data_IF_726560140501
#
_entry.id   IF_726560140501
#
_cell.length_a   1.000
_cell.length_b   1.000
_cell.length_c   1.000
_cell.angle_alpha   90.00
_cell.angle_beta   90.00
_cell.angle_gamma   90.00
#
_symmetry.space_group_name_H-M   'P 1'
#
loop_
_entity.id
_entity.type
_entity.pdbx_description
1 polymer ?
#
# COMPACT_ATOMS: atom_id res chain seq x y z
N UNK A 1 17.61 -13.09 -22.51
CA UNK A 1 16.92 -12.32 -21.32
C UNK A 1 15.35 -12.89 -21.41
N UNK A 2 15.24 -13.77 -20.40
CA UNK A 2 14.44 -14.67 -19.83
C UNK A 2 12.85 -13.81 -19.43
N UNK A 3 11.67 -14.66 -19.55
CA UNK A 3 10.51 -14.10 -19.05
C UNK A 3 10.61 -14.11 -17.34
N UNK A 4 11.13 -14.54 -17.07
CA UNK A 4 11.71 -14.79 -15.52
C UNK A 4 12.49 -13.88 -15.16
N UNK A 5 13.38 -12.73 -15.76
CA UNK A 5 14.52 -11.84 -15.55
C UNK A 5 13.48 -10.73 -15.49
N UNK A 6 12.62 -10.60 -15.98
CA UNK A 6 11.14 -9.59 -16.33
C UNK A 6 10.78 -9.39 -14.68
N UNK A 7 10.10 -10.27 -14.87
CA UNK A 7 9.37 -9.91 -13.00
C UNK A 7 10.32 -10.01 -12.52
N UNK A 8 11.96 -10.61 -12.27
CA UNK A 8 12.82 -10.16 -11.12
C UNK A 8 12.79 -8.59 -11.09
N UNK A 9 13.06 -8.21 -12.68
CA UNK A 9 13.07 -6.60 -12.23
C UNK A 9 12.27 -6.02 -12.13
N UNK A 10 11.02 -6.10 -12.33
CA UNK A 10 9.51 -5.81 -11.94
C UNK A 10 9.41 -5.78 -10.90
N UNK A 11 9.51 -7.08 -9.72
CA UNK A 11 10.02 -7.17 -8.55
C UNK A 11 10.55 -6.30 -7.84
N UNK A 12 12.27 -6.17 -8.33
CA UNK A 12 12.89 -5.12 -7.39
C UNK A 12 12.80 -3.56 -8.15
N UNK A 13 12.02 -3.51 -9.12
CA UNK A 13 11.32 -1.91 -9.14
C UNK A 13 10.36 -2.00 -8.49
N UNK A 14 9.32 -2.58 -7.89
CA UNK A 14 8.28 -2.24 -6.97
C UNK A 14 8.77 -2.63 -5.49
N UNK A 15 10.02 -3.27 -5.56
CA UNK A 15 10.41 -3.02 -3.74
C UNK A 15 11.19 -1.76 -3.51
N UNK A 16 12.04 -1.51 -4.55
CA UNK A 16 12.52 -0.05 -4.12
C UNK A 16 11.71 0.95 -4.39
N UNK A 17 10.19 1.24 -5.32
CA UNK A 17 9.53 2.61 -5.56
C UNK A 17 8.64 2.53 -3.87
N UNK A 18 8.43 1.14 -3.10
CA UNK A 18 7.74 0.61 -2.32
C UNK A 18 8.63 1.66 -0.61
N UNK A 19 9.58 1.85 -1.19
CA UNK A 19 10.78 2.48 0.11
C UNK A 19 11.24 4.04 -0.14
N UNK A 20 10.53 4.43 -1.23
CA UNK A 20 10.34 5.86 -1.39
C UNK A 20 9.03 6.56 -0.90
N UNK A 21 8.09 5.64 -0.67
CA UNK A 21 6.66 5.69 0.00
C UNK A 21 6.12 5.55 1.09
N UNK A 22 7.18 5.03 2.08
CA UNK A 22 6.76 4.77 3.46
C UNK A 22 7.26 6.27 4.53
N UNK A 23 5.92 6.55 4.78
CA UNK A 23 5.84 7.39 5.93
C UNK A 23 7.37 7.56 6.80
N UNK A 24 8.36 8.40 6.64
CA UNK A 24 9.32 8.65 7.67
C UNK A 24 8.69 9.23 8.99
N UNK A 25 8.96 8.66 10.34
CA UNK A 25 8.91 9.83 11.83
C UNK A 25 10.19 10.57 11.14
N UNK A 26 9.92 11.96 11.70
CA UNK A 26 10.62 12.89 11.34
C UNK A 26 11.82 12.89 12.00
N UNK A 27 11.67 13.12 13.17
CA UNK A 27 12.49 13.04 14.74
C UNK A 27 13.06 11.80 15.13
N UNK A 28 13.63 11.15 14.57
CA UNK A 28 14.22 10.29 15.46
C UNK A 28 15.85 10.24 15.53
N UNK A 29 16.31 9.88 16.54
CA UNK A 29 17.63 10.59 17.32
C UNK A 29 18.04 9.75 16.32
N UNK A 30 19.37 10.14 15.85
CA UNK A 30 20.41 9.42 15.56
C UNK A 30 21.62 8.31 16.15
N UNK A 31 21.24 7.84 17.38
CA UNK A 31 22.13 6.95 17.85
C UNK A 31 21.21 6.10 17.69
N UNK A 32 19.66 5.90 17.84
CA UNK A 32 18.76 4.89 17.69
C UNK A 32 18.35 4.27 15.94
N UNK A 33 18.98 5.06 15.45
CA UNK A 33 19.32 4.84 13.68
C UNK A 33 20.32 3.49 13.21
N UNK A 34 21.37 4.41 14.10
CA UNK A 34 22.62 3.54 14.42
C UNK A 34 22.16 2.23 15.14
N UNK A 35 21.65 1.78 16.78
CA UNK A 35 21.35 0.97 16.94
C UNK A 35 20.46 0.20 16.13
N UNK A 36 19.56 0.64 15.42
CA UNK A 36 18.51 0.42 14.62
C UNK A 36 19.46 -0.83 13.11
N UNK A 37 20.39 -0.05 12.46
CA UNK A 37 20.99 -0.34 11.92
C UNK A 37 21.63 -1.73 11.80
N UNK A 38 22.52 -1.67 13.07
CA UNK A 38 23.56 -2.20 13.81
C UNK A 38 22.77 -3.87 13.67
N UNK A 39 21.41 -3.54 14.21
CA UNK A 39 20.42 -5.38 14.28
C UNK A 39 20.13 -5.50 12.89
N UNK A 40 19.91 -4.75 11.82
CA UNK A 40 19.79 -5.04 10.65
C UNK A 40 21.12 -5.84 9.75
N UNK A 41 21.72 -5.17 10.25
CA UNK A 41 23.40 -5.35 9.79
C UNK A 41 23.11 -6.93 10.05
N UNK A 42 23.53 -7.09 11.37
CA UNK A 42 23.68 -8.52 12.07
C UNK A 42 22.54 -9.55 11.39
N UNK A 43 21.86 -8.81 11.13
CA UNK A 43 20.13 -10.36 10.34
C UNK A 43 21.04 -10.30 9.37
N UNK A 44 21.74 -9.73 8.22
CA UNK A 44 21.99 -10.04 6.82
C UNK A 44 22.48 -11.33 6.61
N UNK A 45 23.55 -11.48 7.25
CA UNK A 45 23.68 -12.75 7.04
C UNK A 45 22.80 -14.41 7.03
N UNK A 46 21.74 -14.04 7.86
CA UNK A 46 21.02 -15.04 8.51
C UNK A 46 20.00 -14.74 7.29
N UNK A 47 19.29 -13.23 6.96
CA UNK A 47 18.72 -13.93 6.02
C UNK A 47 18.79 -14.16 4.54
N UNK A 48 20.29 -14.10 4.01
CA UNK A 48 21.09 -14.28 3.02
C UNK A 48 20.83 -16.02 3.41
N UNK A 49 21.22 -16.52 4.13
CA UNK A 49 21.21 -18.06 4.52
C UNK A 49 19.93 -18.44 4.21
N UNK A 50 18.93 -17.85 4.65
CA UNK A 50 17.38 -18.79 4.39
C UNK A 50 16.59 -18.23 3.78
N UNK A 51 17.19 -17.04 2.51
CA UNK A 51 17.10 -17.20 1.07
C UNK A 51 17.66 -17.73 0.14
N UNK A 52 18.88 -18.23 0.74
CA UNK A 52 20.10 -19.19 0.06
C UNK A 52 19.70 -20.73 -0.63
N UNK A 53 18.16 -20.73 -0.55
CA UNK A 53 17.66 -21.97 -1.35
C UNK A 53 17.63 -22.04 -2.86
N UNK A 54 17.28 -23.55 -3.32
CA UNK A 54 17.78 -23.80 -4.45
C UNK A 54 16.22 -23.80 -5.36
N UNK A 55 15.49 -24.29 -4.36
CA UNK A 55 14.19 -24.29 -5.23
C UNK A 55 13.00 -23.69 -4.66
N UNK A 56 12.55 -23.25 -5.45
CA UNK A 56 10.53 -22.41 -4.86
C UNK A 56 10.15 -23.47 -3.41
N UNK A 57 9.90 -24.19 -3.88
CA UNK A 57 9.21 -25.53 -2.39
C UNK A 57 10.01 -25.20 -1.40
N UNK A 58 11.38 -25.15 -0.88
CA UNK A 58 11.68 -24.97 -0.20
C UNK A 58 11.98 -23.76 0.27
N UNK A 59 11.34 -22.64 -0.21
CA UNK A 59 11.75 -20.73 0.74
C UNK A 59 10.51 -21.09 1.52
N UNK A 60 10.88 -20.65 2.42
CA UNK A 60 10.15 -20.18 3.69
C UNK A 60 9.65 -18.91 3.30
N UNK A 61 8.05 -18.53 3.26
CA UNK A 61 7.36 -17.17 2.93
C UNK A 61 7.87 -16.85 4.16
N UNK A 62 7.89 -16.59 5.63
CA UNK A 62 8.31 -16.00 6.73
C UNK A 62 9.50 -15.64 6.55
N UNK A 63 10.60 -16.52 6.22
CA UNK A 63 11.79 -15.84 5.94
C UNK A 63 12.19 -14.91 4.86
N UNK A 64 11.12 -14.89 3.77
CA UNK A 64 11.09 -13.82 2.86
C UNK A 64 10.71 -12.64 3.18
N UNK A 65 9.73 -12.82 4.24
CA UNK A 65 8.87 -11.72 4.43
C UNK A 65 9.72 -10.66 5.59
N UNK A 66 10.27 -11.72 6.52
CA UNK A 66 11.14 -11.18 7.27
C UNK A 66 12.95 -9.76 6.72
N UNK A 67 13.43 -10.81 5.81
CA UNK A 67 13.89 -10.22 4.42
C UNK A 67 13.60 -8.47 4.03
N UNK A 68 12.45 -8.53 3.66
CA UNK A 68 11.73 -7.49 3.36
C UNK A 68 11.66 -6.12 4.32
N UNK A 69 11.35 -7.05 5.33
CA UNK A 69 11.11 -5.65 6.60
C UNK A 69 12.35 -5.23 6.93
N UNK A 70 13.45 -6.07 6.85
CA UNK A 70 14.54 -5.40 6.93
C UNK A 70 15.44 -4.74 5.79
N UNK A 71 15.25 -4.99 5.00
CA UNK A 71 15.63 -4.37 3.82
C UNK A 71 14.77 -2.51 4.13
N UNK A 72 13.79 -2.89 3.75
CA UNK A 72 12.50 -1.76 4.22
C UNK A 72 13.00 -0.75 5.27
N UNK A 73 13.48 -1.39 6.59
CA UNK A 73 13.77 -0.54 7.73
C UNK A 73 14.90 0.17 7.23
N UNK A 74 16.01 -0.79 6.48
CA UNK A 74 17.38 0.24 6.09
C UNK A 74 17.06 1.34 5.13
N UNK A 75 15.89 0.95 4.50
CA UNK A 75 15.56 2.52 3.45
C UNK A 75 15.58 3.51 4.15
N UNK A 76 14.12 3.30 5.40
CA UNK A 76 14.06 4.18 6.01
C UNK A 76 14.45 5.11 6.80
N UNK A 77 15.99 4.22 7.33
CA UNK A 77 17.21 4.79 8.11
C UNK A 77 17.95 5.43 6.73
N UNK A 78 18.54 5.16 5.41
CA UNK A 78 18.75 5.82 4.59
C UNK A 78 18.52 6.65 4.38
N UNK A 79 17.21 7.01 4.33
CA UNK A 79 16.62 8.33 3.77
C UNK A 79 16.08 9.50 4.44
N UNK A 80 16.53 8.94 5.89
CA UNK A 80 16.50 9.85 7.55
C UNK A 80 17.91 10.36 7.43
N UNK A 81 19.03 9.40 7.49
CA UNK A 81 20.20 9.95 8.02
C UNK A 81 20.94 9.46 7.09
N UNK A 82 21.27 9.69 5.81
CA UNK A 82 22.53 9.13 4.46
C UNK A 82 23.92 9.33 4.82
N UNK A 83 23.89 9.86 5.95
CA UNK A 83 25.67 10.52 6.88
C UNK A 83 25.88 9.01 7.23
N UNK A 84 24.65 8.21 7.75
CA UNK A 84 25.48 7.20 8.79
C UNK A 84 25.19 5.58 7.86
N UNK A 85 24.86 5.68 6.67
CA UNK A 85 25.09 4.75 5.31
C UNK A 85 26.15 4.51 4.59
N UNK A 86 26.89 3.96 5.03
CA UNK A 86 28.41 3.38 3.96
C UNK A 86 28.33 2.88 3.00
N UNK A 87 28.93 3.02 1.88
CA UNK A 87 28.76 2.28 0.94
C UNK A 87 29.13 0.72 0.62
N UNK A 88 29.81 0.32 1.94
CA UNK A 88 29.64 -1.53 2.33
C UNK A 88 28.14 -1.54 2.74
N UNK A 89 27.34 -0.92 3.52
CA UNK A 89 26.32 -1.06 4.10
C UNK A 89 25.24 -1.00 2.69
N UNK A 90 25.27 0.31 2.09
CA UNK A 90 24.54 -0.14 1.02
C UNK A 90 24.69 -1.28 -0.36
N UNK A 91 26.07 -1.58 -0.20
CA UNK A 91 26.35 -2.82 -1.61
C UNK A 91 25.46 -3.81 -0.68
N UNK A 92 25.16 -4.59 0.64
CA UNK A 92 24.67 -5.64 1.29
C UNK A 92 23.39 -5.54 1.42
N UNK A 93 22.70 -4.11 1.95
CA UNK A 93 21.30 -4.11 1.41
C UNK A 93 21.30 -4.31 -0.08
N UNK A 94 21.93 -3.27 -1.16
CA UNK A 94 21.22 -4.03 -2.13
C UNK A 94 21.34 -5.59 -2.96
N UNK A 95 22.02 -6.37 -2.33
CA UNK A 95 22.33 -7.31 -2.15
C UNK A 95 20.79 -8.61 -1.64
N UNK A 96 20.87 -8.14 -0.76
CA UNK A 96 19.47 -8.76 0.11
C UNK A 96 18.19 -8.22 -0.83
N UNK A 97 18.05 -7.13 -0.89
CA UNK A 97 16.84 -6.75 -2.03
C UNK A 97 16.86 -7.50 -3.10
N UNK A 98 18.33 -7.57 -4.22
CA UNK A 98 18.12 -8.84 -5.14
C UNK A 98 17.76 -9.91 -5.09
N UNK A 99 17.94 -10.38 -3.93
CA UNK A 99 17.85 -11.61 -3.56
C UNK A 99 16.15 -12.03 -3.24
N UNK A 100 16.00 -11.17 -2.45
CA UNK A 100 14.26 -10.77 -1.95
C UNK A 100 13.49 -10.86 -3.83
N UNK A 101 13.90 -9.59 -4.62
CA UNK A 101 13.28 -9.55 -5.98
C UNK A 101 13.74 -10.90 -6.75
N UNK A 102 14.56 -11.54 -6.92
CA UNK A 102 14.56 -13.20 -7.11
C UNK A 102 13.69 -13.73 -6.88
N UNK A 103 13.42 -14.26 -5.50
CA UNK A 103 12.52 -14.99 -5.43
C UNK A 103 11.16 -14.78 -5.34
N UNK A 104 10.92 -13.20 -5.43
CA UNK A 104 9.28 -12.48 -5.43
C UNK A 104 9.29 -12.47 -6.97
N UNK A 105 10.51 -12.32 -7.99
CA UNK A 105 10.13 -12.64 -9.32
C UNK A 105 9.69 -14.46 -9.75
N UNK A 106 10.10 -14.97 -9.00
CA UNK A 106 9.71 -16.60 -8.81
C UNK A 106 8.56 -16.72 -8.72
N UNK A 107 8.42 -16.27 -7.58
CA UNK A 107 7.10 -16.52 -7.23
C UNK A 107 5.73 -15.88 -8.21
N UNK A 108 5.89 -14.66 -8.73
CA UNK A 108 5.28 -14.05 -9.25
C UNK A 108 5.25 -14.59 -10.87
N UNK A 109 6.11 -15.18 -11.41
CA UNK A 109 6.48 -16.08 -12.97
C UNK A 109 5.50 -17.38 -12.65
N UNK A 110 5.80 -18.13 -11.30
CA UNK A 110 4.98 -19.46 -11.75
C UNK A 110 3.51 -19.09 -11.34
N UNK A 111 3.23 -17.97 -10.50
CA UNK A 111 1.71 -17.65 -10.25
C UNK A 111 1.30 -17.68 -11.74
N UNK A 112 2.12 -16.40 -12.93
CA UNK A 112 1.14 -15.98 -13.73
C UNK A 112 1.42 -16.88 -14.85
N UNK A 113 2.60 -17.45 -15.07
CA UNK A 113 2.81 -18.58 -16.23
C UNK A 113 1.19 -19.17 -16.78
N UNK A 114 0.72 -19.52 -16.07
CA UNK A 114 -0.98 -20.12 -16.37
C UNK A 114 -2.18 -19.02 -17.06
N UNK A 115 -1.68 -17.68 -16.49
CA UNK A 115 -2.72 -16.74 -17.24
C UNK A 115 -2.67 -15.76 -18.14
N UNK A 116 -1.37 -15.61 -18.76
CA UNK A 116 -1.07 -14.25 -18.96
C UNK A 116 -0.57 -14.45 -20.57
N UNK A 117 -0.78 -13.91 -21.74
CA UNK A 117 -0.51 -13.63 -22.88
C UNK A 117 0.41 -12.58 -23.05
N UNK A 118 2.18 -13.32 -23.70
CA UNK A 118 2.80 -12.44 -23.68
C UNK A 118 3.33 -11.70 -24.40
N UNK A 119 3.13 -11.54 -25.40
CA UNK A 119 3.51 -10.59 -26.49
C UNK A 119 2.94 -9.53 -26.03
N UNK A 120 1.43 -9.06 -25.50
CA UNK A 120 0.91 -7.78 -24.91
C UNK A 120 1.90 -7.38 -23.87
N UNK A 121 1.90 -8.48 -22.97
CA UNK A 121 2.85 -7.99 -21.76
C UNK A 121 4.23 -7.29 -21.80
N UNK A 122 4.98 -7.73 -22.45
CA UNK A 122 6.52 -7.32 -23.40
C UNK A 122 6.42 -5.97 -24.23
N UNK A 123 5.06 -5.84 -24.14
CA UNK A 123 5.10 -4.26 -25.05
C UNK A 123 4.39 -3.45 -24.17
N UNK A 124 3.73 -3.80 -23.04
CA UNK A 124 3.16 -3.16 -22.19
C UNK A 124 4.62 -2.71 -21.11
N UNK A 125 5.36 -3.35 -20.91
CA UNK A 125 6.82 -3.21 -20.05
C UNK A 125 7.70 -2.41 -20.79
N UNK A 126 7.56 -2.12 -22.07
CA UNK A 126 8.94 -0.93 -22.79
C UNK A 126 7.98 0.32 -22.55
N UNK A 127 7.13 0.61 -21.58
CA UNK A 127 6.44 2.13 -21.87
C UNK A 127 6.17 2.34 -20.46
N UNK A 128 6.89 3.04 -19.98
CA UNK A 128 7.25 3.66 -18.29
C UNK A 128 5.27 3.85 -17.47
N UNK A 129 4.96 4.35 -18.14
CA UNK A 129 3.24 5.11 -18.04
C UNK A 129 2.69 3.82 -17.33
N UNK A 130 2.54 2.59 -19.36
CA UNK A 130 1.97 1.43 -18.96
C UNK A 130 2.21 0.97 -17.48
N UNK A 131 3.68 0.63 -17.38
CA UNK A 131 4.87 -0.20 -16.69
C UNK A 131 4.43 0.12 -15.13
N UNK A 132 4.26 1.59 -14.79
CA UNK A 132 3.81 2.44 -13.44
C UNK A 132 2.23 1.37 -13.27
N UNK A 133 1.50 1.95 -14.20
CA UNK A 133 -0.36 1.41 -13.93
C UNK A 133 -0.09 -0.05 -13.94
N UNK A 134 0.31 -0.95 -14.73
CA UNK A 134 0.70 -2.43 -14.85
C UNK A 134 0.88 -2.75 -13.33
N UNK A 135 2.08 -2.42 -13.06
CA UNK A 135 3.05 -2.37 -11.31
C UNK A 135 1.80 -2.03 -10.56
N UNK A 136 0.51 -1.87 -10.53
CA UNK A 136 -0.26 -1.66 -9.61
C UNK A 136 -0.90 -2.38 -10.10
N UNK A 137 -1.83 -2.55 -11.51
CA UNK A 137 -2.95 -3.75 -11.26
C UNK A 137 -2.42 -5.15 -11.34
N UNK A 138 -1.41 -5.52 -11.86
CA UNK A 138 -0.50 -6.21 -11.83
C UNK A 138 -0.55 -6.92 -10.46
N UNK A 139 0.01 -5.92 -9.80
CA UNK A 139 0.57 -6.73 -8.31
C UNK A 139 -0.84 -6.74 -7.40
N UNK A 140 -2.05 -6.03 -8.08
CA UNK A 140 -3.41 -6.13 -7.69
C UNK A 140 -3.68 -7.88 -7.90
N UNK A 141 -3.67 -8.72 -9.17
CA UNK A 141 -3.97 -9.52 -9.59
C UNK A 141 -2.95 -10.30 -8.97
N UNK A 142 -1.63 -10.23 -8.69
CA UNK A 142 -0.60 -11.29 -7.72
C UNK A 142 -0.95 -11.33 -6.91
N UNK A 143 -1.34 -10.23 -6.50
CA UNK A 143 -1.41 -10.17 -4.72
C UNK A 143 -3.00 -10.83 -4.85
N UNK A 144 -4.31 -11.12 -5.45
CA UNK A 144 -5.30 -11.34 -5.50
C UNK A 144 -4.91 -13.43 -6.28
N UNK A 145 -3.68 -13.47 -6.68
CA UNK A 145 -3.55 -14.73 -6.92
C UNK A 145 -2.87 -15.48 -5.72
N UNK A 146 -1.52 -14.99 -5.56
CA UNK A 146 -0.69 -15.28 -4.39
C UNK A 146 -1.49 -15.31 -2.97
N UNK A 147 -2.82 -14.92 -2.85
CA UNK A 147 -3.52 -14.65 -1.48
C UNK A 147 -4.97 -15.81 -2.07
N UNK A 148 -5.11 -15.99 -2.85
CA UNK A 148 -6.01 -17.48 -3.17
C UNK A 148 -5.02 -18.48 -2.80
N UNK A 149 -4.10 -19.07 -3.19
CA UNK A 149 -3.50 -19.95 -2.59
C UNK A 149 -2.58 -20.00 -1.04
N UNK A 150 -2.64 -18.88 -0.54
CA UNK A 150 -1.91 -18.81 0.79
C UNK A 150 -2.91 -19.03 1.59
N UNK A 151 -4.45 -18.53 1.46
CA UNK A 151 -5.54 -18.88 2.31
C UNK A 151 -6.19 -20.44 2.23
N UNK A 152 -5.70 -21.40 1.45
CA UNK A 152 -5.93 -22.41 1.71
C UNK A 152 -4.53 -23.43 2.07
N UNK A 153 -3.52 -23.20 2.54
CA UNK A 153 -2.67 -23.70 3.59
C UNK A 153 -2.35 -23.29 4.60
N UNK A 154 -3.19 -22.85 5.35
CA UNK A 154 -3.43 -22.37 6.66
C UNK A 154 -4.14 -22.60 7.69
N UNK A 155 -4.33 -23.66 7.65
CA UNK A 155 -5.35 -24.41 8.57
C UNK A 155 -4.03 -25.12 9.98
N UNK A 156 -4.16 -23.94 10.90
CA UNK A 156 -3.26 -24.17 11.50
C UNK A 156 -2.36 -23.16 12.87
N UNK A 157 -2.92 -23.57 14.11
CA UNK A 157 -2.95 -22.72 15.21
C UNK A 157 -1.74 -22.10 15.21
N UNK A 158 -1.82 -20.94 16.14
CA UNK A 158 -1.97 -20.33 17.58
C UNK A 158 -1.23 -19.43 18.04
N UNK A 159 -1.93 -18.88 18.96
CA UNK A 159 -2.42 -17.56 19.99
C UNK A 159 -1.61 -16.66 19.87
N UNK A 160 -2.34 -15.27 19.63
CA UNK A 160 -2.21 -14.36 20.57
C UNK A 160 -3.19 -13.05 20.28
N UNK A 161 -4.22 -13.00 21.48
CA UNK A 161 -5.56 -12.69 20.98
C UNK A 161 -5.70 -11.99 19.95
N UNK A 162 -6.60 -13.18 18.74
CA UNK A 162 -6.20 -13.33 17.17
C UNK A 162 -7.76 -12.28 17.27
N UNK A 163 -7.56 -11.11 16.40
CA UNK A 163 -8.74 -10.22 16.29
C UNK A 163 -9.31 -10.69 15.09
N UNK A 164 -10.32 -11.89 15.92
CA UNK A 164 -11.57 -12.51 14.63
C UNK A 164 -12.15 -11.41 14.16
N UNK A 165 -12.59 -10.45 13.78
CA UNK A 165 -13.47 -9.72 13.11
C UNK A 165 -12.30 -8.28 13.25
N UNK A 166 -12.74 -7.66 11.93
CA UNK A 166 -12.39 -6.00 12.20
C UNK A 166 -13.41 -5.58 11.65
N UNK A 167 -13.55 -4.02 12.11
CA UNK A 167 -14.76 -3.83 11.28
C UNK A 167 -14.27 -2.17 10.56
N UNK A 168 -14.77 -2.23 9.29
CA UNK A 168 -14.02 -0.75 8.30
C UNK A 168 -15.64 0.51 8.05
N UNK A 169 -14.94 1.53 8.42
CA UNK A 169 -16.08 2.33 7.65
C UNK A 169 -15.77 3.48 6.62
N UNK A 170 -16.41 2.97 5.81
CA UNK A 170 -15.84 3.73 4.46
C UNK A 170 -16.87 5.16 4.16
N UNK A 171 -15.86 6.39 3.96
CA UNK A 171 -17.02 7.13 3.26
C UNK A 171 -16.14 8.17 1.96
N UNK A 172 -17.25 8.58 0.72
CA UNK A 172 -17.03 8.97 -0.78
C UNK A 172 -16.64 10.47 -0.33
N UNK A 173 -15.87 11.07 -1.04
CA UNK A 173 -16.37 12.47 -0.99
C UNK A 173 -15.93 13.03 -2.80
N UNK A 174 -16.42 13.86 -3.30
CA UNK A 174 -16.04 14.73 -4.32
C UNK A 174 -15.67 16.32 -4.17
N UNK A 175 -14.47 16.69 -3.88
CA UNK A 175 -14.03 18.20 -3.61
C UNK A 175 -14.05 18.40 -4.51
N UNK A 176 -13.98 20.08 -4.79
CA UNK A 176 -12.99 21.10 -5.53
C UNK A 176 -11.60 20.79 -5.15
N UNK A 177 -11.08 20.11 -6.37
CA UNK A 177 -9.03 20.58 -6.59
C UNK A 177 -8.89 21.84 -6.05
N UNK A 178 -7.89 21.79 -5.15
CA UNK A 178 -7.68 23.47 -4.13
C UNK A 178 -6.61 23.78 -5.04
N UNK A 179 -6.03 23.64 -6.61
CA UNK A 179 -5.17 24.02 -7.12
C UNK A 179 -5.21 23.97 -8.70
N UNK A 180 -6.69 23.58 -9.06
CA UNK A 180 -7.02 23.72 -10.13
C UNK A 180 -8.15 25.38 -10.98
N UNK A 181 -7.38 26.32 -11.80
CA UNK A 181 -7.70 27.43 -11.99
C UNK A 181 -9.18 27.24 -12.35
N UNK A 182 -9.64 26.27 -13.17
CA UNK A 182 -11.49 26.25 -13.05
C UNK A 182 -12.02 25.29 -12.46
N UNK A 183 -11.66 24.97 -11.57
CA UNK A 183 -12.53 24.24 -10.17
C UNK A 183 -12.72 23.00 -10.94
N UNK A 184 -11.73 22.09 -10.66
CA UNK A 184 -11.80 20.14 -11.00
C UNK A 184 -12.42 19.92 -9.48
N UNK A 185 -12.50 18.70 -9.95
CA UNK A 185 -13.58 17.83 -8.76
C UNK A 185 -11.96 16.70 -8.66
N UNK A 186 -12.07 16.36 -7.29
CA UNK A 186 -11.04 15.63 -6.55
C UNK A 186 -11.59 14.29 -6.33
N UNK A 187 -11.71 13.48 -6.81
CA UNK A 187 -12.57 12.33 -6.11
C UNK A 187 -11.81 11.43 -4.64
N UNK A 188 -12.11 11.78 -3.58
CA UNK A 188 -11.46 10.97 -2.11
C UNK A 188 -12.01 10.38 -1.73
N UNK A 189 -11.86 9.45 -1.13
CA UNK A 189 -12.42 8.39 0.08
C UNK A 189 -11.45 8.33 1.20
N UNK A 190 -12.43 8.18 2.53
CA UNK A 190 -11.69 7.59 3.66
C UNK A 190 -12.39 6.71 4.25
N UNK A 191 -11.48 5.72 4.92
CA UNK A 191 -11.91 4.62 5.75
C UNK A 191 -10.92 4.53 7.12
N UNK A 192 -11.97 3.95 8.23
CA UNK A 192 -11.28 3.82 9.39
C UNK A 192 -11.07 2.03 9.90
N UNK A 193 -10.34 1.57 10.29
CA UNK A 193 -10.44 0.50 10.19
C UNK A 193 -10.17 -0.06 12.19
N UNK A 194 -10.95 -0.82 12.51
CA UNK A 194 -11.58 -1.14 13.82
C UNK A 194 -11.10 -2.34 14.16
N UNK A 195 -10.53 -2.77 15.24
CA UNK A 195 -10.85 -4.40 16.21
C UNK A 195 -12.27 -4.75 16.29
N UNK A 196 -12.44 -5.63 15.93
CA UNK A 196 -13.78 -6.34 16.95
C UNK A 196 -15.13 -6.15 15.54
N UNK A 197 -15.97 -7.14 15.67
CA UNK A 197 -17.10 -6.93 15.26
C UNK A 197 -18.28 -5.17 15.77
N UNK A 198 -17.98 -4.03 14.93
CA UNK A 198 -18.38 -2.91 15.13
C UNK A 198 -19.57 -2.71 14.90
N UNK A 199 -20.47 -2.14 15.15
CA UNK A 199 -22.35 -2.14 14.63
C UNK A 199 -22.10 -0.90 14.54
N UNK A 200 -21.78 0.42 15.39
CA UNK A 200 -22.02 1.35 14.71
C UNK A 200 -20.77 2.62 15.26
N UNK A 201 -21.01 3.27 14.30
CA UNK A 201 -19.14 4.42 14.94
C UNK A 201 -18.93 5.03 16.01
N UNK A 202 -20.25 4.85 17.13
CA UNK A 202 -20.43 5.61 18.28
C UNK A 202 -19.49 4.51 19.36
N UNK A 203 -18.99 3.23 18.65
CA UNK A 203 -18.29 2.25 19.57
C UNK A 203 -16.80 2.23 19.28
N UNK A 204 -16.61 3.37 18.45
CA UNK A 204 -15.10 3.72 17.67
C UNK A 204 -14.49 4.76 18.97
N UNK A 205 -13.45 3.92 18.99
CA UNK A 205 -12.16 4.92 20.39
C UNK A 205 -10.85 4.40 20.30
N UNK A 206 -10.22 5.17 20.49
CA UNK A 206 -8.42 5.35 19.95
C UNK A 206 -8.31 4.01 20.67
N UNK A 207 -8.53 3.16 21.23
CA UNK A 207 -7.84 1.62 21.61
C UNK A 207 -8.36 0.16 20.50
N UNK A 208 -9.30 0.86 19.96
CA UNK A 208 -10.10 -0.36 18.97
C UNK A 208 -10.05 0.27 17.39
N UNK A 209 -9.24 1.50 17.21
CA UNK A 209 -9.32 1.88 16.00
C UNK A 209 -7.42 1.32 15.78
N UNK A 210 -7.69 1.02 14.38
CA UNK A 210 -6.08 0.39 13.89
C UNK A 210 -5.57 1.31 12.99
N UNK A 211 -6.60 1.75 11.97
CA UNK A 211 -6.19 2.86 11.48
C UNK A 211 -7.41 3.57 10.46
N UNK A 212 -6.55 4.91 10.40
CA UNK A 212 -7.07 5.97 9.64
C UNK A 212 -6.78 6.14 8.22
N UNK A 213 -7.20 6.48 7.36
CA UNK A 213 -6.64 6.71 5.98
C UNK A 213 -7.81 7.16 5.22
N UNK A 214 -7.18 8.45 4.41
CA UNK A 214 -7.49 9.01 3.45
C UNK A 214 -6.91 9.00 1.84
N UNK A 215 -7.94 9.29 0.95
CA UNK A 215 -6.76 8.46 -0.63
C UNK A 215 -7.41 9.19 -1.42
N UNK A 216 -6.56 9.34 -2.43
CA UNK A 216 -7.66 9.70 -3.54
C UNK A 216 -7.92 8.68 -4.65
N UNK A 217 -9.00 8.71 -5.82
CA UNK A 217 -9.50 8.06 -6.33
C UNK A 217 -8.96 8.38 -7.82
N UNK A 218 -8.70 7.22 -8.76
CA UNK A 218 -8.45 7.97 -10.28
C UNK A 218 -9.46 8.02 -10.99
N UNK A 219 -10.72 7.09 -10.68
CA UNK A 219 -12.06 7.30 -11.55
C UNK A 219 -12.43 8.34 -10.41
N UNK A 220 -13.45 9.58 -11.26
CA UNK A 220 -14.12 11.06 -11.55
C UNK A 220 -15.80 10.78 -11.32
N UNK A 221 -16.17 9.45 -12.36
CA UNK A 221 -16.90 9.84 -12.82
C UNK A 221 -18.37 9.26 -11.78
N UNK A 222 -18.40 8.29 -11.50
CA UNK A 222 -19.25 7.89 -10.45
C UNK A 222 -19.30 7.32 -9.02
N UNK A 223 -19.79 7.96 -8.35
CA UNK A 223 -19.51 7.87 -6.78
C UNK A 223 -19.46 6.45 -6.04
N UNK A 224 -19.92 5.15 -6.51
CA UNK A 224 -19.93 4.34 -6.78
C UNK A 224 -18.62 3.31 -6.52
N UNK A 225 -18.38 3.87 -7.81
CA UNK A 225 -16.52 3.55 -8.03
C UNK A 225 -15.61 3.79 -6.84
N UNK A 226 -15.92 5.26 -6.41
CA UNK A 226 -15.13 5.72 -5.46
C UNK A 226 -15.27 4.53 -4.43
N UNK A 227 -16.26 4.45 -4.02
CA UNK A 227 -16.66 3.45 -2.44
C UNK A 227 -15.60 2.13 -2.86
N UNK A 228 -15.78 1.52 -4.25
CA UNK A 228 -15.70 -0.05 -4.37
C UNK A 228 -13.96 0.52 -4.44
N UNK A 229 -13.26 1.35 -5.19
CA UNK A 229 -12.23 1.43 -4.92
C UNK A 229 -11.82 1.71 -3.71
N UNK A 230 -12.15 2.19 -2.74
CA UNK A 230 -12.03 2.74 -1.38
C UNK A 230 -12.22 1.04 -0.92
N UNK A 231 -13.36 0.13 -0.83
CA UNK A 231 -13.34 -0.99 -0.17
C UNK A 231 -12.10 -1.69 -0.49
N UNK A 232 -11.48 -1.88 -1.95
CA UNK A 232 -10.10 -2.75 -2.17
C UNK A 232 -8.83 -1.95 -1.37
N UNK A 233 -8.52 -1.29 -1.54
CA UNK A 233 -7.73 -0.11 -0.57
C UNK A 233 -7.73 -0.77 0.23
N UNK A 234 -9.07 -0.61 1.54
CA UNK A 234 -8.93 -1.26 2.71
C UNK A 234 -8.71 -2.38 3.36
N UNK A 235 -9.12 -3.27 2.04
CA UNK A 235 -8.60 -4.80 2.03
C UNK A 235 -7.40 -5.00 2.07
N UNK A 236 -6.86 -4.25 0.68
CA UNK A 236 -5.07 -4.03 0.40
C UNK A 236 -4.54 -3.76 1.58
N UNK A 237 -4.96 -3.08 2.79
CA UNK A 237 -4.36 -2.36 3.74
C UNK A 237 -4.21 -3.17 5.23
N UNK A 238 -5.61 -3.95 5.39
CA UNK A 238 -5.65 -4.99 6.15
C UNK A 238 -4.49 -5.81 6.22
N UNK A 239 -4.72 -6.45 4.69
CA UNK A 239 -4.23 -7.42 4.21
C UNK A 239 -2.16 -7.72 4.32
N UNK A 240 -2.13 -6.41 3.13
CA UNK A 240 -0.72 -5.93 3.06
C UNK A 240 0.08 -5.19 4.23
N UNK A 241 -0.70 -4.35 4.98
CA UNK A 241 0.22 -3.22 6.27
C UNK A 241 -0.16 -3.89 7.91
N UNK A 242 -1.27 -4.56 7.59
CA UNK A 242 -1.27 -5.60 8.97
C UNK A 242 -1.39 -7.34 8.82
N UNK A 243 -1.06 -7.90 7.67
CA UNK A 243 -1.03 -9.29 7.56
C UNK A 243 -2.65 -10.07 7.67
N UNK A 244 -3.93 -9.43 7.81
CA UNK A 244 -4.70 -10.01 8.24
C UNK A 244 -5.88 -10.51 6.94
N UNK A 245 -6.31 -11.45 7.70
CA UNK A 245 -7.08 -12.73 7.23
C UNK A 245 -8.70 -13.51 7.56
N UNK A 246 -8.92 -11.94 8.46
CA UNK A 246 -10.10 -13.60 9.30
C UNK A 246 -10.92 -12.08 8.79
N UNK A 247 -12.15 -12.46 9.79
CA UNK A 247 -13.61 -11.39 9.43
C UNK A 247 -13.49 -10.45 9.03
N UNK A 248 -13.91 -10.17 7.86
CA UNK A 248 -14.04 -8.07 7.86
C UNK A 248 -15.82 -7.92 7.56
N UNK A 249 -15.74 -7.22 8.26
CA UNK A 249 -17.34 -6.18 8.38
C UNK A 249 -17.07 -4.48 7.85
N UNK A 250 -17.91 -4.82 6.48
CA UNK A 250 -17.67 -3.34 5.92
C UNK A 250 -18.79 -2.81 6.32
N UNK A 251 -19.32 -1.29 6.55
CA UNK A 251 -20.14 -0.06 6.54
C UNK A 251 -20.04 0.79 5.55
N UNK A 252 -20.65 1.41 4.72
CA UNK A 252 -21.04 1.78 3.55
C UNK A 252 -21.88 2.77 3.54
N UNK A 253 -22.01 3.67 3.20
CA UNK A 253 -23.70 4.49 3.13
C UNK A 253 -24.17 4.50 1.72
N UNK A 254 -23.65 4.15 0.63
CA UNK A 254 -23.53 4.57 -0.82
C UNK A 254 -24.47 3.04 -0.86
N UNK A 255 -25.53 3.06 -0.74
CA UNK A 255 -26.52 2.11 -1.46
C UNK A 255 -26.16 1.23 -2.78
N UNK A 256 -25.94 2.13 -3.87
CA UNK A 256 -25.56 1.56 -5.11
C UNK A 256 -24.17 0.77 -5.26
N UNK A 257 -23.18 1.18 -4.69
CA UNK A 257 -21.61 0.83 -4.34
C UNK A 257 -21.90 -0.60 -3.67
N UNK A 258 -22.90 -0.89 -2.65
CA UNK A 258 -23.19 -1.89 -2.15
C UNK A 258 -23.94 -2.84 -3.40
N UNK A 259 -24.89 -2.78 -3.75
CA UNK A 259 -25.14 -2.99 -4.98
C UNK A 259 -24.28 -4.02 -5.97
N UNK A 260 -23.41 -3.08 -6.25
CA UNK A 260 -22.23 -3.24 -7.29
C UNK A 260 -21.44 -4.13 -6.48
N UNK A 261 -21.34 -3.97 -5.42
CA UNK A 261 -20.08 -5.26 -4.68
C UNK A 261 -20.59 -6.57 -4.37
N UNK A 262 -22.18 -6.59 -4.49
CA UNK A 262 -22.27 -8.20 -4.49
C UNK A 262 -22.11 -8.80 -6.01
N UNK A 263 -22.45 -7.87 -7.27
CA UNK A 263 -22.30 -8.76 -8.00
C UNK A 263 -20.60 -8.70 -8.63
N UNK A 264 -20.00 -7.90 -8.27
CA UNK A 264 -18.67 -7.09 -8.91
C UNK A 264 -17.69 -7.77 -7.88
N UNK A 265 -17.78 -8.17 -6.54
CA UNK A 265 -16.90 -8.56 -5.01
C UNK A 265 -16.37 -10.14 -6.01
N UNK A 266 -16.64 -11.13 -6.84
CA UNK A 266 -16.09 -12.11 -7.22
C UNK A 266 -15.21 -12.13 -8.29
N UNK A 267 -14.90 -10.84 -8.73
CA UNK A 267 -13.91 -10.04 -10.15
C UNK A 267 -12.42 -9.78 -8.69
N UNK A 268 -13.19 -9.76 -7.48
CA UNK A 268 -11.98 -8.52 -6.39
C UNK A 268 -11.28 -10.18 -5.47
N UNK A 269 -10.63 -10.73 -6.48
CA UNK A 269 -9.76 -12.01 -5.70
C UNK A 269 -9.38 -11.83 -3.77
N UNK A 270 -8.76 -10.44 -3.99
CA UNK A 270 -8.33 -9.81 -2.56
C UNK A 270 -9.82 -10.26 -1.54
N UNK A 271 -11.20 -10.02 -1.68
CA UNK A 271 -12.04 -10.36 -0.92
C UNK A 271 -11.88 -12.11 -0.17
N UNK A 272 -11.44 -12.60 -1.45
CA UNK A 272 -10.76 -14.42 -0.80
C UNK A 272 -10.06 -14.43 -0.05
N UNK A 273 -9.08 -13.66 0.05
CA UNK A 273 -8.33 -13.56 1.10
C UNK A 273 -8.85 -13.63 2.51
N UNK A 274 -9.66 -13.55 2.87
CA UNK A 274 -10.61 -13.47 3.94
C UNK A 274 -11.61 -14.55 4.25
N UNK A 275 -11.27 -14.89 5.70
CA UNK A 275 -12.47 -15.52 6.08
C UNK A 275 -13.98 -15.27 5.68
N UNK A 276 -14.25 -14.03 5.79
CA UNK A 276 -15.69 -13.45 5.13
C UNK A 276 -15.34 -12.12 4.77
N UNK A 277 -15.92 -11.42 4.00
CA UNK A 277 -16.20 -9.89 3.72
C UNK A 277 -17.68 -9.39 3.47
N UNK A 278 -18.13 -8.99 4.29
CA UNK A 278 -19.35 -8.58 4.42
C UNK A 278 -19.75 -6.87 4.61
N UNK A 279 -20.48 -6.28 3.41
CA UNK A 279 -20.30 -5.02 2.80
C UNK A 279 -22.50 -4.95 3.52
N UNK A 280 -21.99 -4.12 4.38
CA UNK A 280 -23.28 -3.54 4.80
C UNK A 280 -23.62 -1.99 4.43
N UNK A 281 -25.46 -1.95 4.20
CA UNK A 281 -25.18 -0.59 4.36
C UNK A 281 -25.57 0.59 5.68
N UNK A 282 -25.29 1.16 5.81
CA UNK A 282 -25.55 1.94 6.82
C UNK A 282 -26.51 3.34 6.27
N UNK A 283 -27.02 3.95 7.47
CA UNK A 283 -27.51 5.32 6.79
C UNK A 283 -26.74 6.27 7.32
N UNK A 284 -26.65 7.62 6.17
CA UNK A 284 -25.05 8.46 6.37
C UNK A 284 -25.45 9.31 7.85
N UNK A 285 -26.59 8.87 8.95
CA UNK A 285 -26.28 9.50 10.17
C UNK A 285 -25.69 8.95 10.91
N UNK A 286 -24.80 7.60 10.10
CA UNK A 286 -24.39 6.41 11.41
C UNK A 286 -22.90 6.53 11.15
N UNK A 287 -22.39 7.23 10.15
CA UNK A 287 -21.33 7.07 9.30
C UNK A 287 -20.33 8.04 9.16
N UNK A 288 -20.49 9.38 10.48
CA UNK A 288 -20.57 10.22 10.41
C UNK A 288 -18.72 10.72 10.21
N UNK A 289 -17.66 9.84 11.15
CA UNK A 289 -16.63 9.72 11.64
C UNK A 289 -15.84 9.34 10.05
N UNK A 290 -15.97 8.45 9.47
CA UNK A 290 -15.36 8.51 7.80
C UNK A 290 -15.86 9.52 7.07
N UNK A 291 -17.34 10.14 6.83
CA UNK A 291 -17.50 11.53 6.54
C UNK A 291 -16.39 12.27 6.59
N UNK A 292 -16.55 12.39 8.06
CA UNK A 292 -15.68 13.88 8.88
C UNK A 292 -13.90 13.79 8.75
N UNK A 293 -13.85 12.54 8.71
CA UNK A 293 -12.25 11.99 8.13
C UNK A 293 -11.98 12.60 6.62
N UNK A 294 -13.25 12.57 5.84
CA UNK A 294 -13.16 12.67 4.33
C UNK A 294 -12.92 13.97 3.91
N UNK A 295 -14.27 14.70 4.97
CA UNK A 295 -14.38 16.01 4.51
C UNK A 295 -13.40 16.86 5.40
N UNK A 296 -12.33 16.48 6.52
CA UNK A 296 -11.52 17.66 6.72
C UNK A 296 -9.91 17.65 5.77
N UNK A 297 -10.10 16.09 5.50
CA UNK A 297 -8.71 15.78 4.40
C UNK A 297 -8.91 16.24 3.09
N UNK A 298 -7.91 16.38 2.21
CA UNK A 298 -8.01 16.25 1.00
C UNK A 298 -6.47 15.66 0.49
N UNK A 299 -6.80 14.67 -0.31
CA UNK A 299 -5.49 13.92 -1.00
C UNK A 299 -5.32 14.61 -2.40
N UNK A 300 -4.20 15.30 -2.69
CA UNK A 300 -4.01 15.62 -4.26
C UNK A 300 -2.73 14.71 -4.72
N UNK A 301 -3.05 13.63 -5.69
CA UNK A 301 -1.22 13.23 -6.14
C UNK A 301 -1.02 14.01 -7.65
N UNK A 302 -0.30 14.70 -7.55
CA UNK A 302 0.59 15.59 -8.46
C UNK A 302 1.37 14.37 -9.59
N UNK A 303 1.20 14.89 -10.58
CA UNK A 303 2.57 14.23 -12.01
C UNK A 303 3.59 15.25 -11.25
N UNK A 304 4.95 14.87 -11.38
CA UNK A 304 6.28 15.25 -11.38
C UNK A 304 6.53 16.98 -11.63
N UNK A 305 5.91 17.05 -13.16
CA UNK A 305 5.56 18.69 -13.41
C UNK A 305 4.64 19.45 -12.94
N UNK A 306 3.46 18.71 -12.48
CA UNK A 306 2.50 19.18 -11.27
C UNK A 306 3.20 20.03 -10.17
N UNK A 307 4.21 19.14 -9.38
CA UNK A 307 4.74 19.31 -8.19
C UNK A 307 5.79 20.45 -8.62
N UNK A 308 7.03 20.20 -9.47
CA UNK A 308 7.75 20.73 -9.72
C UNK A 308 7.50 22.59 -9.72
N UNK A 309 5.71 22.73 -10.85
CA UNK A 309 5.62 23.83 -10.88
C UNK A 309 4.50 24.96 -9.17
N UNK A 310 4.00 23.88 -8.50
CA UNK A 310 3.96 23.88 -7.11
C UNK A 310 5.40 24.35 -6.41
N UNK A 311 6.40 24.00 -6.16
CA UNK A 311 7.79 24.50 -5.49
C UNK A 311 8.21 25.84 -5.85
N UNK A 312 8.08 25.99 -7.66
CA UNK A 312 8.32 27.27 -8.06
C UNK A 312 7.04 28.39 -7.25
N UNK A 313 5.99 28.00 -7.35
CA UNK A 313 4.80 29.31 -6.68
C UNK A 313 5.39 29.18 -4.95
N UNK A 314 5.71 28.12 -4.81
CA UNK A 314 6.08 28.74 -3.24
C UNK A 314 7.34 28.91 -2.66
N UNK A 315 8.06 29.03 -4.31
CA UNK A 315 9.41 29.80 -3.69
C UNK A 315 9.48 31.13 -4.26
N UNK A 316 8.32 31.15 -5.23
CA UNK A 316 7.95 32.72 -5.99
C UNK A 316 7.15 33.21 -4.94
N UNK A 317 6.66 32.96 -3.80
CA UNK A 317 5.94 33.34 -2.74
C UNK A 317 6.79 34.15 -1.39
N UNK A 318 7.44 32.74 -1.56
CA UNK A 318 8.61 33.06 -0.51
C UNK A 318 9.42 34.71 -0.99
N UNK A 319 9.88 34.48 -1.92
CA UNK A 319 10.71 35.36 -2.49
C UNK A 319 10.07 36.58 -2.49
N UNK A 320 8.82 36.87 -2.75
CA UNK A 320 8.03 38.17 -2.52
C UNK A 320 8.13 38.36 -1.34
N UNK A 321 7.52 37.70 -0.37
CA UNK A 321 7.65 37.76 0.89
C UNK A 321 9.04 38.50 1.23
N UNK A 322 9.68 37.96 1.05
CA UNK A 322 11.76 38.44 0.88
C UNK A 322 11.94 39.59 1.01
N UNK A 323 11.24 40.13 -0.48
CA UNK A 323 11.29 41.24 -0.99
C UNK A 323 10.50 42.37 -0.90
N UNK A 324 9.34 42.35 0.34
CA UNK A 324 8.37 42.89 0.65
C UNK A 324 9.13 43.52 2.22
N UNK A 325 10.11 42.73 2.88
CA UNK A 325 10.36 42.67 4.01
C UNK A 325 11.66 43.35 3.86
N UNK A 326 12.95 43.65 2.98
CA UNK A 326 13.71 44.84 2.55
C UNK A 326 13.60 45.99 2.23
N UNK A 327 12.08 46.41 1.94
CA UNK A 327 11.16 47.53 1.80
C UNK A 327 10.97 48.15 2.66
N UNK A 328 11.57 48.26 3.73
CA UNK A 328 11.11 48.76 5.20
C UNK A 328 12.28 49.78 5.77
#
# INVERSE_FOLDING_TARGET
>A
MTILDEYIKLALYALNLRGQYCKTKANTEIENEIRALIGLLRKYSLRMMQLNVHFLYELDLNSLREAKSNFFGYQDIQRRHPEIVTKEVEIMMNNLARRVSYWEGQLLYENTRTIIDYENFREYLQNPIQANRIAKDFLYEIAESYLCDSALQEGGSKSNQRVESVTIFIDETNKKHPLHPKGGLVSNYSFIIAKGKIKKESELNYANIVCEKVGQVRSTNHVEDITLEAIGNALFTLLYDYNYTQDVHIWIDNLTAKHHWNKKKKELALYKCFNSVNVSHVSRGYNTKADALSRQNVVVTFSKAEFDKLEQFDLANQLKNYFKNEAV
#
